data_IF_951799882316
#
_entry.id   IF_951799882316
#
_cell.length_a   1.000
_cell.length_b   1.000
_cell.length_c   1.000
_cell.angle_alpha   90.00
_cell.angle_beta   90.00
_cell.angle_gamma   90.00
#
_symmetry.space_group_name_H-M   'P 1'
#
loop_
_entity.id
_entity.type
_entity.pdbx_description
1 polymer ?
#
# COMPACT_ATOMS: atom_id res chain seq x y z
N UNK A 1 -48.19 -43.29 -63.73
CA UNK A 1 -48.33 -45.15 -63.45
C UNK A 1 -50.01 -44.92 -62.36
N UNK A 2 -50.15 -44.38 -61.30
CA UNK A 2 -51.18 -44.82 -60.39
C UNK A 2 -52.48 -44.89 -61.62
N UNK A 3 -52.77 -43.61 -62.10
CA UNK A 3 -53.92 -43.05 -63.15
C UNK A 3 -53.69 -44.12 -64.06
N UNK A 4 -53.29 -44.78 -65.07
CA UNK A 4 -52.95 -45.51 -65.78
C UNK A 4 -53.18 -47.28 -65.51
N UNK A 5 -53.13 -47.68 -64.02
CA UNK A 5 -52.91 -48.52 -63.13
C UNK A 5 -54.73 -48.46 -63.14
N UNK A 6 -55.36 -47.37 -62.19
CA UNK A 6 -56.84 -46.96 -62.18
C UNK A 6 -57.56 -47.87 -63.47
N UNK A 7 -57.15 -47.14 -64.28
CA UNK A 7 -57.98 -47.07 -65.86
C UNK A 7 -57.63 -48.66 -66.25
N UNK A 8 -56.43 -49.09 -66.03
CA UNK A 8 -56.39 -50.59 -66.52
C UNK A 8 -57.18 -51.76 -65.73
N UNK A 9 -57.14 -51.20 -64.60
CA UNK A 9 -57.68 -52.20 -63.38
C UNK A 9 -59.16 -51.99 -63.74
N UNK A 10 -59.77 -50.90 -64.02
CA UNK A 10 -61.21 -50.84 -64.55
C UNK A 10 -61.47 -51.59 -66.24
N UNK A 11 -60.79 -51.00 -67.09
CA UNK A 11 -60.97 -52.00 -68.25
C UNK A 11 -60.63 -53.08 -68.45
N UNK A 12 -59.90 -53.81 -67.06
CA UNK A 12 -59.77 -55.68 -66.86
C UNK A 12 -61.25 -55.84 -66.05
N UNK A 13 -62.05 -55.34 -65.05
CA UNK A 13 -62.91 -55.67 -64.73
C UNK A 13 -64.03 -55.98 -65.81
N UNK A 14 -64.25 -55.34 -66.90
CA UNK A 14 -64.85 -55.09 -68.45
C UNK A 14 -64.47 -56.23 -69.17
N UNK A 15 -63.43 -57.15 -68.93
CA UNK A 15 -62.75 -57.98 -69.88
C UNK A 15 -62.06 -57.09 -71.40
N UNK A 16 -61.90 -55.98 -71.08
CA UNK A 16 -61.21 -55.15 -72.39
C UNK A 16 -59.88 -55.54 -72.18
N UNK A 17 -59.42 -55.94 -71.67
CA UNK A 17 -57.30 -55.77 -71.25
C UNK A 17 -57.23 -57.40 -70.42
N UNK A 18 -55.77 -57.60 -70.97
CA UNK A 18 -55.45 -58.79 -70.61
C UNK A 18 -54.87 -58.85 -69.63
N UNK A 19 -55.07 -59.98 -68.89
CA UNK A 19 -54.26 -59.59 -67.30
C UNK A 19 -53.09 -59.54 -67.09
N UNK A 20 -52.21 -59.88 -68.12
CA UNK A 20 -50.69 -59.69 -68.05
C UNK A 20 -50.14 -57.93 -68.23
N UNK A 21 -50.60 -57.33 -68.61
CA UNK A 21 -51.31 -55.72 -68.91
C UNK A 21 -51.47 -55.43 -67.17
N UNK A 22 -52.39 -55.35 -66.72
CA UNK A 22 -52.31 -55.41 -65.39
C UNK A 22 -51.12 -55.62 -63.91
N UNK A 23 -50.67 -56.64 -63.93
CA UNK A 23 -50.25 -57.57 -63.47
C UNK A 23 -48.20 -57.03 -63.32
N UNK A 24 -48.19 -56.46 -64.66
CA UNK A 24 -47.00 -55.84 -65.16
C UNK A 24 -46.89 -54.52 -64.50
N UNK A 25 -48.37 -53.67 -65.16
CA UNK A 25 -48.19 -52.25 -63.98
C UNK A 25 -48.79 -52.40 -62.77
N UNK A 26 -49.23 -53.46 -62.08
CA UNK A 26 -49.04 -53.41 -60.79
C UNK A 26 -47.75 -54.06 -59.65
N UNK A 27 -46.80 -54.89 -60.62
CA UNK A 27 -45.44 -55.36 -60.13
C UNK A 27 -44.51 -53.38 -60.34
N UNK A 28 -44.79 -52.86 -61.19
CA UNK A 28 -44.63 -51.29 -61.48
C UNK A 28 -44.75 -50.51 -60.37
N UNK A 29 -45.94 -50.51 -60.39
CA UNK A 29 -46.19 -49.45 -59.24
C UNK A 29 -45.88 -49.82 -57.49
N UNK A 30 -45.66 -51.22 -57.43
CA UNK A 30 -45.26 -51.87 -56.19
C UNK A 30 -43.69 -51.67 -56.00
N UNK A 31 -42.87 -51.38 -57.59
CA UNK A 31 -41.47 -51.34 -57.76
C UNK A 31 -41.30 -49.63 -56.75
N UNK A 32 -41.72 -48.95 -57.95
CA UNK A 32 -41.72 -47.21 -57.52
C UNK A 32 -42.64 -47.15 -56.43
N UNK A 33 -43.26 -47.67 -55.27
CA UNK A 33 -43.47 -47.43 -53.91
C UNK A 33 -42.56 -47.94 -53.20
N UNK A 34 -41.99 -49.02 -53.45
CA UNK A 34 -40.38 -49.34 -52.76
C UNK A 34 -39.33 -48.57 -52.78
N UNK A 35 -39.13 -48.16 -54.31
CA UNK A 35 -38.17 -46.80 -54.28
C UNK A 35 -38.20 -46.03 -53.66
N UNK A 36 -39.77 -45.11 -53.53
CA UNK A 36 -40.25 -44.28 -52.89
C UNK A 36 -39.86 -44.23 -51.46
N UNK A 37 -40.20 -45.69 -50.66
CA UNK A 37 -39.79 -45.57 -49.54
C UNK A 37 -38.06 -45.43 -49.03
N UNK A 38 -37.46 -45.77 -49.63
CA UNK A 38 -36.19 -46.51 -49.94
C UNK A 38 -35.53 -44.66 -50.22
N UNK A 39 -36.03 -43.95 -50.80
CA UNK A 39 -35.71 -42.06 -51.25
C UNK A 39 -36.04 -41.96 -49.96
N UNK A 40 -37.23 -42.04 -49.07
CA UNK A 40 -38.04 -41.58 -48.38
C UNK A 40 -36.49 -41.76 -47.26
N UNK A 41 -36.38 -43.33 -46.99
CA UNK A 41 -35.62 -43.59 -45.28
C UNK A 41 -34.17 -42.97 -45.67
N UNK A 42 -33.89 -42.63 -46.93
CA UNK A 42 -32.52 -42.22 -47.09
C UNK A 42 -32.52 -40.75 -46.84
N UNK A 43 -33.28 -39.83 -47.12
CA UNK A 43 -33.62 -38.71 -46.22
C UNK A 43 -33.82 -38.49 -45.47
N UNK A 44 -34.61 -39.11 -44.81
CA UNK A 44 -34.94 -39.13 -43.38
C UNK A 44 -32.94 -39.19 -42.50
N UNK A 45 -32.34 -40.54 -43.16
CA UNK A 45 -30.79 -40.92 -42.47
C UNK A 45 -30.21 -39.68 -42.23
N UNK A 46 -30.16 -39.54 -44.24
CA UNK A 46 -29.30 -38.22 -44.44
C UNK A 46 -29.51 -37.01 -43.49
N UNK A 47 -30.88 -36.21 -43.27
CA UNK A 47 -31.55 -35.44 -42.48
C UNK A 47 -30.84 -35.06 -41.14
N UNK A 48 -30.63 -36.58 -40.45
CA UNK A 48 -29.94 -36.81 -39.12
C UNK A 48 -28.65 -36.28 -38.87
N UNK A 49 -28.04 -37.12 -40.30
CA UNK A 49 -26.42 -36.77 -40.19
C UNK A 49 -26.36 -35.33 -40.17
N UNK A 50 -27.00 -34.25 -40.95
CA UNK A 50 -26.68 -33.27 -41.01
C UNK A 50 -26.86 -32.52 -39.22
N UNK A 51 -27.90 -32.98 -38.65
CA UNK A 51 -28.33 -32.31 -37.49
C UNK A 51 -27.10 -33.00 -36.62
N UNK A 52 -26.60 -34.02 -36.66
CA UNK A 52 -25.56 -34.64 -35.65
C UNK A 52 -24.14 -33.78 -35.87
N UNK A 53 -23.84 -33.32 -37.34
CA UNK A 53 -22.90 -32.63 -37.69
C UNK A 53 -23.09 -31.44 -37.16
N UNK A 54 -24.06 -30.74 -37.46
CA UNK A 54 -24.86 -29.46 -36.96
C UNK A 54 -24.49 -29.00 -35.40
N UNK A 55 -24.75 -30.56 -34.31
CA UNK A 55 -24.38 -30.18 -33.25
C UNK A 55 -22.71 -30.40 -32.97
N UNK A 56 -21.57 -31.06 -33.68
CA UNK A 56 -20.48 -31.69 -33.67
C UNK A 56 -20.10 -30.19 -33.71
N UNK A 57 -19.89 -29.26 -35.21
CA UNK A 57 -19.64 -28.14 -35.39
C UNK A 57 -20.41 -27.38 -33.85
N UNK A 58 -21.32 -27.48 -33.86
CA UNK A 58 -21.44 -26.44 -32.22
C UNK A 58 -20.23 -26.92 -31.12
N UNK A 59 -19.92 -27.89 -31.02
CA UNK A 59 -19.17 -28.96 -29.93
C UNK A 59 -18.32 -28.32 -30.03
N UNK A 60 -16.90 -28.65 -31.27
CA UNK A 60 -16.29 -27.88 -31.87
C UNK A 60 -16.08 -26.13 -31.15
N UNK A 61 -16.95 -25.32 -31.61
CA UNK A 61 -17.02 -24.40 -31.34
C UNK A 61 -16.57 -23.52 -29.83
N UNK A 62 -17.77 -24.49 -29.25
CA UNK A 62 -17.74 -24.13 -27.32
C UNK A 62 -16.31 -24.52 -26.95
N UNK A 63 -15.93 -25.40 -27.54
CA UNK A 63 -14.65 -26.40 -26.84
C UNK A 63 -13.28 -25.40 -27.27
N UNK A 64 -13.34 -24.76 -28.42
CA UNK A 64 -12.18 -23.69 -29.18
C UNK A 64 -12.66 -22.42 -27.91
N UNK A 65 -13.82 -21.98 -27.98
CA UNK A 65 -14.41 -20.75 -26.68
C UNK A 65 -13.37 -21.06 -25.50
N UNK A 66 -13.97 -22.41 -25.33
CA UNK A 66 -13.66 -22.90 -23.50
C UNK A 66 -11.99 -22.71 -23.40
N UNK A 67 -11.46 -23.05 -24.62
CA UNK A 67 -9.79 -23.57 -24.37
C UNK A 67 -9.13 -21.74 -24.61
N UNK A 68 -9.54 -21.02 -25.18
CA UNK A 68 -9.19 -19.91 -25.59
C UNK A 68 -9.83 -18.82 -24.33
N UNK A 69 -10.65 -18.83 -23.70
CA UNK A 69 -10.77 -18.30 -22.55
C UNK A 69 -9.80 -19.09 -21.62
N UNK A 70 -9.55 -20.30 -21.27
CA UNK A 70 -8.45 -20.96 -20.49
C UNK A 70 -6.85 -20.23 -20.75
N UNK A 71 -6.91 -20.15 -21.64
CA UNK A 71 -5.16 -19.60 -22.40
C UNK A 71 -5.04 -18.37 -22.10
N UNK A 72 -6.51 -17.42 -22.07
CA UNK A 72 -6.46 -15.75 -21.61
C UNK A 72 -6.33 -15.80 -20.68
N UNK A 73 -6.91 -16.44 -19.20
CA UNK A 73 -6.67 -16.45 -18.16
C UNK A 73 -5.17 -16.80 -17.89
N UNK A 74 -4.83 -17.50 -18.57
CA UNK A 74 -3.59 -18.14 -17.76
C UNK A 74 -2.13 -16.86 -18.47
N UNK A 75 -2.52 -16.37 -19.53
CA UNK A 75 -1.48 -14.94 -19.80
C UNK A 75 -1.95 -14.13 -18.61
N UNK A 76 -3.32 -13.44 -18.94
CA UNK A 76 -3.22 -12.45 -17.85
C UNK A 76 -3.11 -13.15 -15.97
N UNK A 77 -2.71 -14.24 -15.86
CA UNK A 77 -2.14 -14.34 -14.45
C UNK A 77 -0.45 -14.02 -14.45
N UNK A 78 -0.14 -14.56 -15.87
CA UNK A 78 1.30 -13.83 -16.21
C UNK A 78 1.81 -12.95 -16.06
N UNK A 79 1.10 -11.74 -16.93
CA UNK A 79 0.96 -10.39 -16.73
C UNK A 79 0.75 -9.93 -15.84
N UNK A 80 0.04 -10.45 -14.89
CA UNK A 80 -0.39 -9.79 -13.12
C UNK A 80 1.22 -9.92 -12.84
N UNK A 81 1.72 -11.49 -12.52
CA UNK A 81 3.36 -12.28 -11.76
C UNK A 81 4.25 -11.36 -12.43
N UNK A 82 4.06 -10.70 -13.69
CA UNK A 82 5.46 -10.24 -14.25
C UNK A 82 5.26 -8.70 -13.65
N UNK A 83 4.01 -7.80 -14.15
CA UNK A 83 3.92 -6.31 -13.62
C UNK A 83 4.23 -6.25 -11.79
N UNK A 84 3.93 -7.06 -11.38
CA UNK A 84 4.54 -7.11 -9.88
C UNK A 84 6.23 -7.24 -9.96
N UNK A 85 6.73 -8.41 -10.35
CA UNK A 85 7.91 -8.67 -10.58
C UNK A 85 8.73 -7.42 -11.39
N UNK A 86 8.44 -6.85 -12.22
CA UNK A 86 8.83 -5.48 -12.59
C UNK A 86 8.64 -4.42 -11.31
N UNK A 87 7.69 -4.58 -10.92
CA UNK A 87 7.66 -2.89 -9.77
C UNK A 87 8.99 -3.45 -8.96
N UNK A 88 9.07 -4.79 -8.13
CA UNK A 88 9.90 -5.23 -7.54
C UNK A 88 11.26 -4.90 -8.01
N UNK A 89 11.45 -5.00 -9.51
CA UNK A 89 12.94 -5.14 -9.95
C UNK A 89 13.22 -3.56 -9.67
N UNK A 90 12.25 -2.28 -10.40
CA UNK A 90 12.40 -1.21 -10.62
C UNK A 90 12.76 -0.58 -9.06
N UNK A 91 12.17 -1.06 -7.82
CA UNK A 91 12.72 -0.73 -6.16
C UNK A 91 13.35 -0.86 -5.99
N UNK A 92 14.23 -1.84 -6.20
CA UNK A 92 15.66 -2.76 -5.56
C UNK A 92 16.59 -1.51 -7.00
N UNK A 93 16.24 -0.92 -8.09
CA UNK A 93 16.86 -0.75 -8.74
C UNK A 93 17.04 0.94 -8.20
N UNK A 94 16.06 1.72 -7.89
CA UNK A 94 16.10 2.82 -7.38
C UNK A 94 16.80 2.94 -6.01
N UNK A 95 17.03 1.81 -5.28
CA UNK A 95 17.76 1.05 -4.04
C UNK A 95 19.25 1.77 -4.46
N UNK A 96 20.14 1.51 -5.70
CA UNK A 96 21.01 1.36 -5.82
C UNK A 96 21.96 2.75 -5.61
N UNK A 97 21.03 3.40 -5.94
CA UNK A 97 21.43 4.97 -5.68
C UNK A 97 20.56 5.65 -4.01
N UNK A 98 21.58 5.54 -3.51
CA UNK A 98 21.40 5.98 -1.88
C UNK A 98 21.60 7.48 -1.99
N UNK A 99 20.36 8.21 -2.07
CA UNK A 99 20.08 9.32 -1.43
C UNK A 99 20.05 10.17 0.08
N UNK A 100 20.18 11.09 -0.12
CA UNK A 100 20.33 11.70 1.80
C UNK A 100 18.55 12.43 1.43
N UNK A 101 17.87 11.75 2.48
CA UNK A 101 16.71 11.87 3.44
C UNK A 101 16.39 13.85 3.43
N UNK A 102 17.11 14.22 3.57
CA UNK A 102 17.29 15.57 3.72
C UNK A 102 18.39 16.54 3.48
N UNK A 103 18.47 18.12 3.80
CA UNK A 103 19.70 18.63 3.44
C UNK A 103 20.49 18.04 4.32
N UNK A 104 21.79 18.63 4.28
CA UNK A 104 22.59 18.42 5.60
C UNK A 104 24.07 18.28 5.66
N UNK A 105 24.64 18.34 6.43
CA UNK A 105 26.09 18.08 6.15
C UNK A 105 26.55 16.70 6.79
N UNK A 106 27.87 15.79 5.64
CA UNK A 106 27.44 14.70 6.25
C UNK A 106 28.91 14.64 7.18
N UNK A 107 28.75 14.16 8.55
CA UNK A 107 29.59 13.99 9.68
C UNK A 107 30.85 12.65 9.61
N UNK A 108 30.24 11.64 9.08
CA UNK A 108 31.05 10.83 9.15
C UNK A 108 30.81 9.45 8.14
N UNK A 109 31.88 9.40 7.52
CA UNK A 109 31.62 8.35 6.06
C UNK A 109 31.76 6.95 6.75
N UNK A 110 31.37 6.35 7.02
CA UNK A 110 31.39 4.80 7.03
C UNK A 110 32.29 3.65 6.21
N UNK A 111 31.77 4.33 4.89
CA UNK A 111 31.93 3.03 3.55
C UNK A 111 33.15 4.31 2.58
N UNK A 112 34.49 4.04 2.07
CA UNK A 112 34.82 5.02 1.49
C UNK A 112 35.86 3.93 0.22
N UNK A 113 35.63 2.66 0.30
CA UNK A 113 36.28 1.92 -0.93
C UNK A 113 35.42 1.85 -2.23
N UNK A 114 36.15 2.09 -2.98
CA UNK A 114 35.44 1.67 -4.73
C UNK A 114 35.54 -0.21 -4.75
N UNK A 115 34.81 -0.99 -4.89
CA UNK A 115 33.96 -1.78 -4.95
C UNK A 115 33.95 -2.87 -3.89
N UNK A 116 33.77 -2.15 -2.83
CA UNK A 116 33.19 -2.82 -1.46
C UNK A 116 31.83 -3.15 -1.33
N UNK A 117 31.87 -3.91 -0.86
CA UNK A 117 30.67 -4.44 -0.62
C UNK A 117 29.78 -3.83 0.65
N UNK A 118 28.37 -3.76 0.56
CA UNK A 118 27.65 -3.22 1.92
C UNK A 118 26.50 -4.12 1.92
N UNK A 119 25.91 -4.30 3.12
CA UNK A 119 24.95 -5.44 3.63
C UNK A 119 23.59 -4.62 4.17
N UNK A 120 22.61 -5.04 3.44
CA UNK A 120 21.36 -4.35 3.94
C UNK A 120 21.52 -3.81 5.50
N UNK A 121 20.96 -2.78 5.61
CA UNK A 121 20.92 -2.00 7.06
C UNK A 121 22.44 -2.13 7.40
N UNK A 122 23.62 -2.02 6.70
CA UNK A 122 24.33 -1.23 7.28
C UNK A 122 24.53 0.10 7.27
N UNK A 123 25.13 0.81 8.38
CA UNK A 123 25.52 2.32 8.21
C UNK A 123 26.39 2.68 7.18
N UNK A 124 26.04 3.39 6.20
CA UNK A 124 26.96 3.98 4.81
C UNK A 124 27.63 5.20 5.40
N UNK A 125 26.57 6.63 6.04
CA UNK A 125 27.31 7.75 6.17
C UNK A 125 25.91 8.39 6.78
N UNK A 126 26.68 9.24 8.46
CA UNK A 126 25.90 10.07 9.05
C UNK A 126 25.78 11.69 8.46
N UNK A 127 24.51 12.01 8.19
CA UNK A 127 24.07 13.38 7.85
C UNK A 127 23.42 14.47 8.95
N UNK A 128 24.08 15.18 9.33
CA UNK A 128 23.62 16.04 9.98
C UNK A 128 22.66 17.29 9.03
N UNK A 129 21.97 17.36 9.52
CA UNK A 129 21.18 18.14 8.68
C UNK A 129 21.15 19.25 9.39
N UNK A 130 20.82 20.15 8.20
CA UNK A 130 21.10 21.63 8.14
C UNK A 130 19.76 22.54 8.94
N UNK A 131 18.58 21.74 8.47
CA UNK A 131 16.71 22.05 9.23
C UNK A 131 16.32 21.71 10.48
N UNK A 132 17.57 21.94 11.32
CA UNK A 132 17.02 22.09 12.84
C UNK A 132 17.33 23.68 13.37
N UNK A 133 15.74 24.50 13.49
CA UNK A 133 15.58 25.27 14.52
C UNK A 133 16.50 24.84 15.57
N UNK A 134 17.23 25.59 15.58
CA UNK A 134 18.51 25.45 16.87
C UNK A 134 17.35 25.81 18.35
N UNK A 135 17.25 24.41 18.38
CA UNK A 135 16.57 24.36 19.75
C UNK A 135 17.76 23.66 21.27
N UNK A 136 17.87 24.31 22.07
CA UNK A 136 18.01 24.17 23.77
C UNK A 136 17.23 23.18 23.97
N UNK A 137 18.03 21.83 24.44
CA UNK A 137 18.01 21.27 25.45
C UNK A 137 18.51 20.87 26.55
N UNK A 138 17.88 21.49 27.98
CA UNK A 138 18.16 21.53 29.12
C UNK A 138 17.76 20.55 29.93
N UNK A 139 18.91 19.94 30.97
CA UNK A 139 18.40 18.54 32.09
C UNK A 139 17.78 19.45 33.50
N UNK A 140 16.35 19.10 33.53
CA UNK A 140 15.79 19.94 34.69
C UNK A 140 15.74 18.78 35.98
N UNK A 141 15.90 19.08 37.33
CA UNK A 141 15.73 18.07 38.26
C UNK A 141 14.61 17.76 38.52
N UNK A 142 13.68 16.74 38.70
CA UNK A 142 12.61 16.40 39.10
C UNK A 142 11.94 17.29 39.71
N UNK A 143 12.61 17.71 41.31
CA UNK A 143 12.37 18.43 41.80
C UNK A 143 11.12 19.81 41.58
N UNK A 144 11.69 20.33 40.28
CA UNK A 144 11.39 21.36 39.79
C UNK A 144 10.58 21.36 38.12
N UNK A 145 10.17 19.96 37.92
CA UNK A 145 9.12 20.17 37.15
C UNK A 145 7.72 20.70 37.48
N UNK A 146 7.29 20.47 38.59
CA UNK A 146 6.54 21.62 38.76
C UNK A 146 6.38 23.00 38.61
N UNK A 147 7.31 23.31 38.39
CA UNK A 147 7.18 25.33 38.69
C UNK A 147 7.49 25.29 36.49
N UNK A 148 7.34 24.39 35.93
CA UNK A 148 7.59 24.18 34.19
C UNK A 148 6.45 23.95 33.82
N UNK A 149 6.03 24.67 32.49
CA UNK A 149 4.80 25.26 32.02
C UNK A 149 5.18 25.59 30.38
N UNK A 150 4.81 24.08 29.83
CA UNK A 150 4.55 24.81 28.34
C UNK A 150 4.00 26.21 27.59
N UNK A 151 4.77 26.68 26.69
CA UNK A 151 4.92 28.30 26.34
C UNK A 151 5.90 29.07 27.58
N UNK A 152 6.52 28.79 28.35
CA UNK A 152 7.08 29.78 29.01
C UNK A 152 8.02 30.11 28.48
N UNK A 153 8.37 31.00 29.05
CA UNK A 153 9.44 32.26 28.63
C UNK A 153 10.57 31.87 29.49
N UNK A 154 11.89 31.36 28.85
CA UNK A 154 13.28 31.38 29.25
C UNK A 154 14.00 31.95 28.87
N UNK A 155 15.04 32.15 29.91
CA UNK A 155 16.23 33.65 29.24
C UNK A 155 17.24 32.60 28.78
N UNK A 156 17.97 32.49 27.78
CA UNK A 156 19.14 31.61 27.33
C UNK A 156 20.05 32.34 27.50
N UNK A 157 21.63 31.80 28.73
CA UNK A 157 22.76 32.33 28.48
C UNK A 157 23.60 31.51 27.92
N UNK A 158 24.47 31.67 26.31
CA UNK A 158 24.99 30.54 26.31
C UNK A 158 26.74 31.45 27.24
N UNK A 159 26.98 30.37 27.74
CA UNK A 159 28.52 30.19 28.70
C UNK A 159 29.79 30.51 27.87
N UNK A 160 29.78 29.73 26.61
CA UNK A 160 30.72 29.43 25.73
C UNK A 160 30.96 31.25 24.95
N UNK A 161 30.19 32.48 25.75
CA UNK A 161 30.76 33.26 24.70
C UNK A 161 30.69 34.57 25.77
N UNK A 162 31.36 35.69 25.60
CA UNK A 162 31.62 36.48 26.73
C UNK A 162 30.47 37.02 27.33
N UNK A 163 30.33 36.96 29.01
CA UNK A 163 29.20 37.54 29.45
C UNK A 163 28.41 39.01 29.26
N UNK A 164 29.94 40.35 28.88
CA UNK A 164 29.46 41.43 28.96
C UNK A 164 29.35 41.29 27.28
N UNK A 165 29.25 41.37 26.30
CA UNK A 165 29.25 41.42 25.21
C UNK A 165 27.97 40.74 24.32
N UNK A 166 27.46 39.60 24.82
CA UNK A 166 26.24 38.62 24.33
C UNK A 166 25.40 38.95 24.73
N UNK A 167 23.91 39.15 24.46
CA UNK A 167 22.59 39.42 24.56
C UNK A 167 22.07 38.19 25.31
N UNK A 168 21.30 38.17 26.20
CA UNK A 168 20.11 37.40 26.55
C UNK A 168 19.28 36.94 25.62
N UNK A 169 19.45 35.71 25.29
CA UNK A 169 18.13 35.28 24.18
C UNK A 169 17.11 34.84 24.87
N UNK A 170 15.80 35.54 24.26
CA UNK A 170 14.66 35.09 24.68
C UNK A 170 14.20 33.53 23.84
N UNK A 171 14.24 32.43 24.88
CA UNK A 171 13.64 31.61 24.43
C UNK A 171 12.22 31.09 24.89
N UNK A 172 11.46 30.09 23.87
CA UNK A 172 10.04 29.13 24.43
C UNK A 172 9.87 27.72 24.92
N UNK A 173 9.66 27.43 25.96
CA UNK A 173 9.68 26.03 26.37
C UNK A 173 8.25 25.51 24.97
N UNK A 174 8.95 24.44 24.26
CA UNK A 174 8.19 23.87 23.40
C UNK A 174 7.79 22.53 23.60
N UNK A 175 8.66 21.81 24.29
CA UNK A 175 8.52 20.71 24.69
C UNK A 175 9.22 19.96 26.11
N UNK A 176 8.31 19.51 26.90
CA UNK A 176 9.02 18.74 28.32
C UNK A 176 8.47 17.21 28.02
N UNK A 177 9.69 16.60 28.51
CA UNK A 177 9.46 15.08 28.31
C UNK A 177 8.98 14.79 29.59
N UNK A 178 8.02 13.76 29.12
CA UNK A 178 7.16 13.05 29.62
C UNK A 178 7.68 12.16 30.99
N UNK A 179 8.98 11.50 30.64
CA UNK A 179 9.57 10.87 31.47
C UNK A 179 10.96 10.82 31.97
N UNK A 180 11.41 10.53 33.40
CA UNK A 180 12.66 10.74 33.60
C UNK A 180 13.73 10.03 33.00
N UNK A 181 15.11 10.57 32.35
CA UNK A 181 15.68 9.80 31.81
C UNK A 181 16.84 9.78 32.64
N UNK A 182 17.66 8.81 32.69
CA UNK A 182 18.79 8.32 34.10
C UNK A 182 19.98 8.84 33.17
N UNK A 183 21.10 9.53 33.69
CA UNK A 183 22.58 9.83 33.03
C UNK A 183 23.07 8.76 33.48
N UNK A 184 23.31 7.68 32.65
CA UNK A 184 24.20 6.30 32.57
C UNK A 184 25.60 6.22 33.50
N UNK A 185 26.33 7.61 33.24
CA UNK A 185 27.21 8.23 33.75
C UNK A 185 27.03 8.82 35.82
N UNK A 186 26.10 9.20 36.05
CA UNK A 186 26.38 9.76 37.21
C UNK A 186 24.92 9.02 38.54
N UNK A 187 24.18 8.63 37.49
CA UNK A 187 23.00 7.70 37.96
C UNK A 187 21.64 8.92 38.39
N UNK A 188 21.80 10.08 38.23
CA UNK A 188 21.08 10.76 38.09
C UNK A 188 19.98 11.27 37.27
N UNK A 189 18.34 11.10 37.75
CA UNK A 189 17.35 11.01 36.89
C UNK A 189 17.13 13.01 36.74
N UNK A 190 16.70 12.90 35.53
CA UNK A 190 16.40 14.38 34.72
C UNK A 190 15.33 14.29 34.16
N UNK A 191 15.13 15.19 33.81
CA UNK A 191 13.73 15.76 32.58
C UNK A 191 14.21 16.16 31.98
N UNK A 192 14.07 16.35 30.15
CA UNK A 192 14.71 16.92 29.42
C UNK A 192 13.39 17.63 28.77
N UNK A 193 13.98 19.05 28.78
CA UNK A 193 13.11 19.97 28.76
C UNK A 193 13.79 20.84 27.00
N UNK A 194 13.15 20.82 25.90
CA UNK A 194 13.19 21.14 24.66
C UNK A 194 12.96 23.25 24.86
N UNK A 195 13.78 23.79 24.38
CA UNK A 195 13.71 25.48 24.85
C UNK A 195 13.83 25.58 22.94
N UNK A 196 12.99 26.55 22.36
CA UNK A 196 12.74 26.70 21.35
C UNK A 196 13.03 28.20 21.32
N UNK A 197 14.30 28.50 20.27
CA UNK A 197 14.72 29.94 19.87
C UNK A 197 14.19 30.56 19.05
N UNK A 198 13.20 31.71 18.91
CA UNK A 198 12.78 32.71 18.02
C UNK A 198 13.21 33.06 16.82
N UNK A 199 13.49 33.17 15.58
CA UNK A 199 14.52 33.43 14.53
C UNK A 199 15.32 35.12 14.98
N UNK A 200 13.54 35.95 15.27
CA UNK A 200 14.53 37.24 15.74
C UNK A 200 15.57 37.13 16.57
N UNK A 201 15.35 36.28 17.47
CA UNK A 201 16.55 36.58 18.79
C UNK A 201 17.58 35.60 18.39
N UNK A 202 17.85 34.85 17.49
CA UNK A 202 18.97 34.04 16.90
C UNK A 202 19.48 35.49 16.10
N UNK A 203 18.77 36.11 15.77
CA UNK A 203 19.68 37.19 14.42
C UNK A 203 20.55 38.30 15.25
N UNK A 204 20.03 38.17 16.80
CA UNK A 204 20.35 39.19 17.77
C UNK A 204 21.78 39.14 18.51
N UNK A 205 21.85 37.73 18.13
CA UNK A 205 23.28 37.27 18.10
C UNK A 205 24.37 37.76 17.57
N UNK A 206 23.98 38.52 16.31
CA UNK A 206 25.04 38.90 15.46
C UNK A 206 25.89 37.90 14.57
N UNK A 207 27.48 38.67 14.61
CA UNK A 207 27.98 37.50 14.07
C UNK A 207 28.57 36.16 14.78
N UNK A 208 28.03 36.06 15.54
CA UNK A 208 28.05 34.55 15.99
C UNK A 208 27.16 33.51 15.41
N UNK A 209 27.86 32.79 15.21
CA UNK A 209 27.07 31.14 15.09
C UNK A 209 27.37 30.42 16.13
N UNK A 210 25.69 30.18 16.28
CA UNK A 210 25.71 28.62 17.02
C UNK A 210 25.73 28.01 16.68
N UNK A 211 26.98 26.68 17.61
CA UNK A 211 27.06 25.13 17.14
C UNK A 211 26.49 24.10 18.28
N UNK A 212 25.88 23.16 17.22
CA UNK A 212 25.00 22.14 17.96
C UNK A 212 26.42 21.45 19.47
N UNK A 213 25.99 21.02 20.39
CA UNK A 213 26.96 21.04 21.71
C UNK A 213 27.53 21.81 22.42
N UNK A 214 27.08 23.35 22.18
CA UNK A 214 28.04 24.25 23.34
C UNK A 214 26.75 24.73 24.83
N UNK A 215 27.54 24.82 25.66
CA UNK A 215 27.07 24.46 26.86
C UNK A 215 25.89 26.12 27.08
N UNK A 216 24.73 26.06 27.10
CA UNK A 216 24.02 26.75 27.67
C UNK A 216 23.43 26.43 28.64
N UNK A 217 22.87 27.72 29.82
CA UNK A 217 22.35 27.55 31.06
C UNK A 217 21.07 28.33 30.44
N UNK A 218 19.74 27.72 31.06
CA UNK A 218 18.56 28.26 30.54
C UNK A 218 17.53 28.73 32.49
N UNK A 219 17.68 30.13 32.37
CA UNK A 219 16.86 30.40 33.50
C UNK A 219 15.16 31.02 33.29
N UNK A 220 14.47 29.77 33.63
CA UNK A 220 12.96 29.48 32.91
C UNK A 220 12.40 30.70 34.60
N UNK A 221 11.92 31.41 33.87
CA UNK A 221 10.98 32.47 35.29
C UNK A 221 9.95 32.06 35.94
N UNK A 222 9.90 31.40 36.89
CA UNK A 222 9.10 30.65 37.58
C UNK A 222 8.10 31.51 38.22
N UNK A 223 6.92 31.58 38.35
CA UNK A 223 5.70 32.30 39.13
C UNK A 223 6.28 33.26 40.48
N UNK A 224 5.85 34.28 40.59
CA UNK A 224 6.42 35.46 41.27
C UNK A 224 5.80 34.95 42.56
N UNK A 225 6.45 34.44 43.60
CA UNK A 225 6.60 33.63 44.94
C UNK A 225 6.42 35.17 45.64
N UNK A 226 4.62 35.21 46.15
CA UNK A 226 4.64 35.65 46.84
C UNK A 226 5.26 35.31 48.56
N UNK A 227 5.96 35.73 49.67
CA UNK A 227 5.88 35.44 50.50
C UNK A 227 5.16 34.80 51.67
N UNK A 228 3.90 34.93 51.41
CA UNK A 228 2.92 34.19 51.59
C UNK A 228 2.73 33.10 51.31
N UNK A 229 2.89 32.60 50.22
CA UNK A 229 2.95 31.31 49.42
C UNK A 229 4.04 30.81 50.11
N UNK A 230 5.31 30.84 51.05
CA UNK A 230 6.02 29.91 51.60
C UNK A 230 5.33 29.49 52.96
N UNK A 231 4.90 30.33 53.39
CA UNK A 231 4.07 29.80 54.55
C UNK A 231 2.96 28.73 54.72
N UNK A 232 1.66 29.20 53.82
CA UNK A 232 0.78 27.93 53.60
C UNK A 232 1.34 27.22 52.80
N UNK A 233 1.62 26.23 51.92
CA UNK A 233 2.36 25.94 50.92
C UNK A 233 2.25 24.37 51.45
N UNK A 234 3.63 24.34 52.77
CA UNK A 234 3.63 22.94 53.28
C UNK A 234 2.60 22.37 54.44
N UNK A 235 1.60 23.61 54.54
CA UNK A 235 0.59 22.94 55.75
C UNK A 235 -0.68 22.30 54.69
N UNK A 236 -1.26 22.83 53.36
CA UNK A 236 -1.77 22.27 52.66
C UNK A 236 -1.21 21.20 52.05
N UNK A 237 0.12 21.01 51.80
CA UNK A 237 0.35 19.66 51.60
C UNK A 237 0.64 18.71 52.52
N UNK A 238 0.34 18.81 53.58
CA UNK A 238 0.01 17.90 54.99
C UNK A 238 -1.55 17.44 55.00
N UNK A 239 -2.27 18.77 54.63
CA UNK A 239 -3.58 18.41 54.95
C UNK A 239 -3.57 17.43 54.05
N UNK A 240 -3.92 17.32 52.88
CA UNK A 240 -3.58 16.48 51.45
C UNK A 240 -3.57 15.31 51.63
N UNK A 241 -1.86 15.06 51.99
CA UNK A 241 -1.39 13.82 52.93
C UNK A 241 -1.89 13.18 53.59
N UNK A 242 -2.62 13.77 54.60
CA UNK A 242 -3.48 12.91 56.03
C UNK A 242 -5.00 12.70 55.39
N UNK A 243 -5.40 13.40 54.37
CA UNK A 243 -6.52 12.49 53.68
C UNK A 243 -6.63 11.39 52.80
N UNK A 244 -5.72 11.19 52.18
CA UNK A 244 -5.07 9.90 51.03
C UNK A 244 -5.14 8.80 51.33
N UNK A 245 -4.49 8.84 53.22
CA UNK A 245 -4.52 7.13 53.65
C UNK A 245 -5.29 6.05 54.60
N UNK A 246 -6.20 5.58 53.39
CA UNK A 246 -7.04 4.56 54.21
C UNK A 246 -6.86 3.28 53.32
#
# INVERSE_FOLDING_TARGET
IERELAGVRELWKQNLVQLTRLTALEREAARLDGERGQLVAASAQTKGKIAETALQILQIDQDIASDVAKELREVDGKIGELVERKVAAEDQLKRIDIRAPQDGTVFQLAVHTIGGVITAGDPIMLIVPEADNLSVEVKVNPQDIDQLQLNQKAILRFSAFNIRTTPEIEGVVTRISADTSTDQRTGQSYYTVRIAMPADQIERLGEVKLLPGMPVEAFMQTRDRTMLSYLIKPLHDQFLRAFREK
#
